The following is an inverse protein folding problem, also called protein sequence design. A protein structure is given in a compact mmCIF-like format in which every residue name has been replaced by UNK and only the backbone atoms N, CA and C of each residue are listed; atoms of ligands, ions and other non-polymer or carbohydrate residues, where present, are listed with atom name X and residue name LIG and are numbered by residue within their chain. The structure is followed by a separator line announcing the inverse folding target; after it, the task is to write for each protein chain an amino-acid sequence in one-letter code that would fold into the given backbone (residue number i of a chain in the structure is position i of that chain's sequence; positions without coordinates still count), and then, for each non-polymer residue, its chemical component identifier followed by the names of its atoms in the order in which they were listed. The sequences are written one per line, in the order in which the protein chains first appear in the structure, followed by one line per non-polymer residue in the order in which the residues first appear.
data_IF_647924788863
#
_entry.id   IF_647924788863
#
_cell.length_a   1.000
_cell.length_b   1.000
_cell.length_c   1.000
_cell.angle_alpha   90.00
_cell.angle_beta   90.00
_cell.angle_gamma   90.00
#
_symmetry.space_group_name_H-M   'P 1'
#
loop_
_entity.id
_entity.type
_entity.pdbx_description
1 polymer ?
#
# COMPACT_ATOMS: atom_id res chain seq x y z
N UNK A 1 3.19 3.98 -16.96
CA UNK A 1 3.82 5.04 -16.26
C UNK A 1 4.29 4.81 -15.06
N UNK A 2 5.45 4.28 -14.71
CA UNK A 2 5.95 4.08 -13.14
C UNK A 2 6.10 5.17 -12.35
N UNK A 3 5.97 5.23 -11.15
CA UNK A 3 5.95 6.53 -10.13
C UNK A 3 7.02 7.46 -10.36
N UNK A 4 8.76 6.52 -10.56
CA UNK A 4 10.07 7.05 -10.69
C UNK A 4 10.00 8.43 -11.75
N UNK A 5 9.48 7.79 -12.74
CA UNK A 5 9.20 8.68 -14.40
C UNK A 5 8.45 10.24 -13.83
N UNK A 6 7.56 10.17 -12.74
CA UNK A 6 6.95 11.40 -11.96
C UNK A 6 7.48 12.38 -10.98
N UNK A 7 8.72 11.56 -10.60
CA UNK A 7 9.39 12.16 -9.89
C UNK A 7 9.03 11.79 -8.26
N UNK A 8 8.82 10.56 -7.65
CA UNK A 8 8.10 10.21 -6.73
C UNK A 8 9.10 9.18 -6.32
N UNK A 9 9.41 10.34 -5.23
CA UNK A 9 10.41 9.14 -4.27
C UNK A 9 9.65 8.34 -3.06
N UNK A 10 9.79 7.09 -3.67
CA UNK A 10 9.46 5.81 -2.69
C UNK A 10 10.30 5.75 -1.51
N UNK A 11 11.54 6.54 -1.12
CA UNK A 11 12.25 6.36 0.17
C UNK A 11 11.73 7.43 1.24
N UNK A 12 11.10 8.11 0.88
CA UNK A 12 10.62 9.56 1.69
C UNK A 12 10.25 9.56 2.64
N UNK A 13 10.02 8.01 3.04
CA UNK A 13 9.60 8.10 4.43
C UNK A 13 11.39 7.49 5.31
N UNK A 14 12.31 7.23 4.91
CA UNK A 14 13.50 7.39 5.06
C UNK A 14 14.05 9.00 5.67
N UNK A 15 13.50 9.91 4.97
CA UNK A 15 13.88 11.25 4.91
C UNK A 15 13.16 12.40 5.74
N UNK A 16 12.01 12.12 5.77
CA UNK A 16 10.15 12.62 6.42
C UNK A 16 11.22 13.35 7.90
N UNK A 17 11.78 12.60 8.53
CA UNK A 17 11.91 12.65 10.00
C UNK A 17 12.47 14.21 10.18
N UNK A 18 13.65 14.39 8.95
CA UNK A 18 14.55 15.45 8.69
C UNK A 18 13.97 16.38 8.41
N UNK A 19 13.25 16.20 7.40
CA UNK A 19 11.88 17.30 6.72
C UNK A 19 11.23 17.68 7.89
N UNK A 20 10.24 17.16 8.61
CA UNK A 20 9.41 17.47 9.75
C UNK A 20 10.71 18.18 10.85
N UNK A 21 11.62 18.00 11.24
CA UNK A 21 12.42 18.28 12.35
C UNK A 21 13.30 19.76 11.74
N UNK A 22 12.94 20.02 11.05
CA UNK A 22 13.47 21.78 9.94
C UNK A 22 12.50 22.47 9.98
N UNK A 23 11.06 22.26 10.29
CA UNK A 23 9.75 22.74 10.41
C UNK A 23 10.31 23.77 11.96
N UNK A 24 10.00 24.72 11.96
CA UNK A 24 10.15 25.63 13.07
C UNK A 24 9.24 25.51 14.19
N UNK A 25 7.55 25.23 13.78
CA UNK A 25 6.56 25.73 14.44
C UNK A 25 6.50 23.97 14.98
N UNK A 26 7.04 23.07 14.22
CA UNK A 26 7.02 21.41 15.34
C UNK A 26 8.27 21.03 16.43
N UNK A 27 7.27 19.95 16.61
CA UNK A 27 8.57 19.82 18.18
C UNK A 27 7.95 18.37 18.04
N UNK A 28 8.96 17.23 19.28
CA UNK A 28 8.71 16.05 19.58
C UNK A 28 8.33 15.10 18.39
N UNK A 29 9.03 15.54 17.23
CA UNK A 29 8.32 14.55 15.82
C UNK A 29 9.54 13.31 15.91
N UNK A 30 8.09 12.24 15.44
CA UNK A 30 8.24 10.62 15.76
C UNK A 30 7.85 9.94 14.74
N UNK A 31 8.99 8.96 14.32
CA UNK A 31 8.24 7.82 13.48
C UNK A 31 8.38 6.40 14.07
N UNK A 32 7.13 6.27 13.71
CA UNK A 32 6.57 4.51 13.95
C UNK A 32 6.31 4.31 12.70
N UNK A 33 6.61 2.84 12.52
CA UNK A 33 6.85 1.91 11.79
C UNK A 33 5.74 0.75 11.89
N UNK A 34 4.99 0.37 11.20
CA UNK A 34 3.72 -0.37 11.24
C UNK A 34 3.25 -1.41 10.31
N UNK A 35 3.88 -2.83 10.97
CA UNK A 35 3.50 -3.86 9.84
C UNK A 35 2.52 -4.64 10.65
N UNK A 36 1.92 -4.55 9.46
CA UNK A 36 0.60 -5.40 9.35
C UNK A 36 0.60 -6.71 8.21
N UNK A 37 -0.07 -7.87 8.79
CA UNK A 37 0.06 -9.10 8.26
C UNK A 37 -0.64 -8.96 7.18
N UNK A 38 -0.93 -9.57 5.95
CA UNK A 38 -1.96 -9.02 4.73
C UNK A 38 -2.12 -10.56 3.85
N UNK A 39 -2.99 -10.87 3.79
CA UNK A 39 -3.81 -12.10 3.63
C UNK A 39 -4.70 -13.05 4.46
N UNK A 40 -4.82 -14.04 3.97
CA UNK A 40 -5.32 -15.24 4.81
C UNK A 40 -4.52 -15.49 5.61
N UNK A 41 -3.78 -16.06 5.63
CA UNK A 41 -2.51 -16.69 6.85
C UNK A 41 -2.66 -15.81 7.99
N UNK A 42 -2.95 -14.57 7.57
CA UNK A 42 -2.32 -13.20 8.52
C UNK A 42 -3.55 -13.13 9.69
N UNK A 43 -4.84 -14.41 9.61
CA UNK A 43 -5.65 -14.31 10.59
C UNK A 43 -7.26 -13.42 9.97
N UNK A 44 -7.82 -13.16 10.88
CA UNK A 44 -9.14 -12.40 10.47
C UNK A 44 -9.33 -11.21 10.38
N UNK A 45 -8.38 -10.34 10.63
CA UNK A 45 -7.87 -9.22 10.53
C UNK A 45 -7.43 -8.84 9.26
N UNK A 46 -6.19 -9.71 8.51
CA UNK A 46 -5.57 -9.75 7.37
C UNK A 46 -6.32 -10.03 6.39
N UNK A 47 -7.07 -11.20 6.70
CA UNK A 47 -7.86 -11.60 5.52
C UNK A 47 -9.19 -10.76 4.87
N UNK A 48 -10.04 -10.07 5.92
CA UNK A 48 -11.13 -8.23 5.55
C UNK A 48 -9.87 -7.89 4.57
N UNK A 49 -8.50 -7.25 5.23
CA UNK A 49 -7.63 -6.23 4.79
C UNK A 49 -7.74 -6.94 2.81
N UNK A 50 -7.06 -8.12 2.94
CA UNK A 50 -6.99 -8.22 1.69
C UNK A 50 -8.31 -8.33 0.40
N UNK A 51 -9.48 -8.30 1.22
CA UNK A 51 -11.06 -9.00 0.71
C UNK A 51 -11.37 -7.45 0.41
N UNK A 52 -10.95 -6.42 1.31
CA UNK A 52 -11.37 -4.83 1.02
C UNK A 52 -10.80 -4.39 -0.76
N UNK A 53 -9.74 -5.03 -0.03
CA UNK A 53 -8.59 -4.61 -1.60
C UNK A 53 -8.84 -5.38 -2.82
N UNK A 54 -8.96 -6.61 -2.39
CA UNK A 54 -9.59 -6.88 -4.31
C UNK A 54 -11.03 -6.86 -4.72
N UNK A 55 -11.66 -6.12 -3.60
CA UNK A 55 -13.07 -5.23 -3.68
C UNK A 55 -12.28 -4.48 -4.47
N UNK A 56 -11.70 -3.03 -4.29
CA UNK A 56 -11.37 -2.25 -4.79
C UNK A 56 -10.95 -2.78 -5.89
N UNK A 57 -10.09 -3.66 -6.45
CA UNK A 57 -9.62 -3.60 -7.74
C UNK A 57 -10.81 -3.67 -8.76
N UNK A 58 -11.69 -4.75 -8.08
CA UNK A 58 -12.95 -5.03 -8.85
C UNK A 58 -13.99 -4.16 -8.99
N UNK A 59 -14.33 -3.14 -8.23
CA UNK A 59 -14.57 -1.83 -8.08
C UNK A 59 -14.38 -0.88 -9.36
N UNK A 60 -12.92 -0.58 -9.07
CA UNK A 60 -11.98 0.21 -10.59
C UNK A 60 -11.79 -0.67 -11.72
N UNK A 61 -12.06 -1.80 -11.61
CA UNK A 61 -11.96 -2.80 -13.06
C UNK A 61 -11.93 -2.06 -14.45
N UNK A 62 -12.79 -1.21 -14.76
CA UNK A 62 -12.30 -0.45 -16.08
C UNK A 62 -11.23 0.00 -15.90
N UNK A 63 -10.40 1.18 -15.35
CA UNK A 63 -9.74 2.13 -15.02
C UNK A 63 -8.57 0.88 -15.06
N UNK A 64 -8.52 -0.21 -13.99
CA UNK A 64 -7.01 -0.97 -14.00
C UNK A 64 -6.98 -1.59 -15.51
N UNK A 65 -8.19 -2.47 -15.59
CA UNK A 65 -8.16 -2.54 -17.11
C UNK A 65 -6.93 -2.23 -18.33
N UNK A 66 -7.33 -1.33 -18.66
CA UNK A 66 -6.85 -0.30 -19.43
C UNK A 66 -5.01 -0.37 -18.92
N UNK A 67 -4.82 0.16 -17.93
CA UNK A 67 -3.37 0.37 -17.31
C UNK A 67 -2.61 -0.69 -17.32
N UNK A 68 -3.04 -2.20 -16.84
CA UNK A 68 -2.32 -3.39 -16.86
C UNK A 68 -2.33 -3.90 -18.08
N UNK A 69 -2.99 -3.63 -19.29
CA UNK A 69 -3.46 -3.82 -20.71
C UNK A 69 -3.69 -5.65 -20.91
N UNK A 70 -4.75 -5.41 -20.36
CA UNK A 70 -5.65 -6.68 -20.12
C UNK A 70 -7.06 -6.66 -20.57
N UNK A 71 -6.71 -7.40 -21.98
CA UNK A 71 -7.72 -7.89 -23.04
C UNK A 71 -9.43 -8.08 -22.48
N UNK A 72 -9.46 -8.42 -21.51
CA UNK A 72 -10.78 -8.96 -21.09
C UNK A 72 -11.31 -8.80 -19.45
N UNK A 73 -12.12 -8.59 -18.99
CA UNK A 73 -12.82 -8.83 -17.95
C UNK A 73 -12.52 -10.52 -16.65
N UNK A 74 -12.57 -11.60 -17.42
CA UNK A 74 -12.15 -12.75 -16.99
C UNK A 74 -10.73 -12.75 -17.13
N UNK A 75 -10.15 -12.09 -17.66
CA UNK A 75 -8.34 -12.44 -17.61
C UNK A 75 -7.85 -11.14 -16.52
N UNK A 76 -8.63 -10.32 -16.39
CA UNK A 76 -8.72 -9.57 -14.80
C UNK A 76 -9.33 -10.01 -13.66
N UNK A 77 -10.24 -11.10 -13.45
CA UNK A 77 -10.68 -11.30 -12.33
C UNK A 77 -9.98 -12.82 -12.04
N UNK A 78 -8.97 -13.52 -13.23
CA UNK A 78 -8.28 -14.21 -12.57
C UNK A 78 -7.21 -13.65 -11.82
N UNK A 79 -6.40 -12.96 -12.29
CA UNK A 79 -5.50 -11.97 -11.92
C UNK A 79 -5.70 -11.33 -10.62
N UNK A 80 -6.91 -11.60 -10.23
CA UNK A 80 -6.81 -10.97 -8.78
C UNK A 80 -6.88 -12.30 -7.97
N UNK A 81 -7.67 -13.66 -8.67
CA UNK A 81 -7.67 -14.48 -7.73
C UNK A 81 -5.99 -15.00 -7.58
N UNK A 82 -5.00 -15.00 -8.60
CA UNK A 82 -3.70 -15.44 -8.69
C UNK A 82 -3.13 -14.46 -7.61
N UNK A 83 -3.35 -13.27 -7.06
CA UNK A 83 -2.96 -12.14 -6.57
C UNK A 83 -3.73 -12.98 -4.73
N UNK A 84 -4.42 -13.07 -4.98
CA UNK A 84 -4.80 -13.99 -3.54
C UNK A 84 -3.86 -15.08 -3.24
N UNK A 85 -3.72 -16.16 -4.20
CA UNK A 85 -3.24 -16.94 -3.73
C UNK A 85 -1.45 -16.77 -3.79
N UNK A 86 -0.72 -15.85 -4.28
CA UNK A 86 0.10 -14.87 -3.93
C UNK A 86 0.53 -14.42 -2.18
N UNK A 87 -0.71 -14.06 -2.16
CA UNK A 87 -0.72 -13.46 -1.08
C UNK A 87 -0.59 -14.51 0.28
N UNK A 88 -0.97 -15.84 0.10
CA UNK A 88 -0.95 -16.79 1.01
C UNK A 88 0.18 -17.61 0.86
N UNK A 89 0.60 -17.87 -0.34
CA UNK A 89 2.11 -18.48 -0.48
C UNK A 89 3.57 -17.65 0.18
N UNK A 90 3.43 -16.14 -0.13
CA UNK A 90 4.58 -15.34 -0.05
C UNK A 90 4.45 -14.32 1.83
N UNK A 91 3.39 -14.67 2.25
CA UNK A 91 2.83 -14.13 3.31
C UNK A 91 3.22 -12.79 3.57
N UNK A 92 3.27 -11.53 2.62
CA UNK A 92 3.68 -10.58 2.60
C UNK A 92 2.73 -9.71 3.97
N UNK A 93 3.72 -8.40 4.10
CA UNK A 93 3.22 -7.71 5.25
C UNK A 93 3.34 -6.32 4.55
N UNK A 94 2.16 -5.57 4.96
CA UNK A 94 2.10 -4.37 4.06
C UNK A 94 2.71 -3.26 5.63
N UNK A 95 3.85 -2.40 5.16
CA UNK A 95 4.74 -1.29 5.80
C UNK A 95 4.14 -0.29 5.97
N UNK A 96 3.78 0.46 6.96
CA UNK A 96 3.06 1.67 6.59
C UNK A 96 3.95 2.55 7.60
N UNK A 97 4.25 4.22 7.55
CA UNK A 97 5.21 5.00 8.40
C UNK A 97 4.10 6.02 8.98
N UNK A 98 4.12 6.20 10.07
CA UNK A 98 3.32 7.25 10.63
C UNK A 98 4.16 8.48 11.53
N UNK A 99 4.14 9.68 10.62
CA UNK A 99 5.03 10.69 11.58
C UNK A 99 4.21 11.73 12.28
N UNK A 100 4.44 11.30 13.56
CA UNK A 100 3.63 12.53 14.54
C UNK A 100 4.48 13.58 15.22
N UNK A 101 3.92 14.65 15.35
CA UNK A 101 4.50 15.84 15.80
C UNK A 101 3.75 16.43 16.19
N UNK A 102 4.23 17.37 17.61
CA UNK A 102 3.22 18.49 18.34
C UNK A 102 3.42 20.20 17.55
N UNK A 103 2.42 20.86 17.61
CA UNK A 103 2.94 22.09 17.66
C UNK A 103 3.76 23.09 18.84
N UNK A 104 4.63 23.75 18.60
CA UNK A 104 4.88 24.56 19.57
C UNK A 104 4.14 25.30 20.23
#
# INVERSE_FOLDING_TARGET
MDLTSRNIDFTIYSHMIDLLNDIESLTDVKKEEIMASYGKWAGRIGSLLSDNTGLLFRTFKTRFLTTLGVENEVEYDKLIEAWYEELNEYKPYNVGYRFLATKK
#
